data_IF_582112950851
#
_entry.id   IF_582112950851
#
_cell.length_a   1.000
_cell.length_b   1.000
_cell.length_c   1.000
_cell.angle_alpha   90.00
_cell.angle_beta   90.00
_cell.angle_gamma   90.00
#
_symmetry.space_group_name_H-M   'P 1'
#
loop_
_entity.id
_entity.type
_entity.pdbx_description
1 polymer ?
#
# COMPACT_ATOMS: atom_id res chain seq x y z
N UNK A 1 0.84 -9.89 5.21
CA UNK A 1 2.08 -9.85 4.16
C UNK A 1 2.56 -8.51 4.70
N UNK A 2 4.02 -8.83 4.91
CA UNK A 2 5.05 -7.44 5.04
C UNK A 2 5.20 -7.17 4.09
N UNK A 3 5.69 -5.94 4.03
CA UNK A 3 6.46 -4.66 2.69
C UNK A 3 7.25 -3.72 3.88
N UNK A 4 8.49 -3.42 3.19
CA UNK A 4 9.17 -2.28 4.24
C UNK A 4 9.15 -1.07 3.38
N UNK A 5 9.30 -0.13 3.58
CA UNK A 5 9.91 1.27 2.72
C UNK A 5 11.41 1.47 2.49
N UNK A 6 11.45 1.60 1.47
CA UNK A 6 12.83 1.38 0.68
C UNK A 6 14.03 2.20 1.34
N UNK A 7 13.12 3.82 1.72
CA UNK A 7 13.49 4.95 2.20
C UNK A 7 14.16 4.87 3.36
N UNK A 8 12.81 4.47 4.34
CA UNK A 8 12.94 4.68 5.69
C UNK A 8 13.13 3.31 6.44
N UNK A 9 13.09 2.26 6.19
CA UNK A 9 12.77 0.56 6.30
C UNK A 9 12.09 0.46 7.64
N UNK A 10 10.91 1.36 7.46
CA UNK A 10 9.94 1.26 8.54
C UNK A 10 9.00 -0.26 7.59
N UNK A 11 8.75 -1.02 8.47
CA UNK A 11 7.45 -1.84 8.00
C UNK A 11 6.02 -1.77 7.97
N UNK A 12 5.58 -2.21 7.48
CA UNK A 12 4.00 -2.72 7.14
C UNK A 12 3.27 -3.52 7.39
N UNK A 13 1.90 -3.82 7.30
CA UNK A 13 1.13 -5.27 6.96
C UNK A 13 0.46 -4.47 5.69
N UNK A 14 0.72 -5.37 4.61
CA UNK A 14 -0.39 -5.28 3.58
C UNK A 14 -1.49 -5.59 4.19
N UNK A 15 -2.76 -5.52 3.62
CA UNK A 15 -3.99 -5.55 3.91
C UNK A 15 -4.67 -6.62 2.69
N UNK A 16 -4.34 -5.37 1.61
CA UNK A 16 -4.42 -6.21 0.24
C UNK A 16 -4.06 -5.41 -0.90
N UNK A 17 -3.70 -6.01 -1.59
CA UNK A 17 -2.91 -5.33 -2.87
C UNK A 17 -3.92 -5.29 -4.33
N UNK A 18 -5.29 -5.46 -3.95
CA UNK A 18 -6.32 -5.34 -4.89
C UNK A 18 -7.23 -4.61 -4.73
N UNK A 19 -7.18 -3.82 -3.77
CA UNK A 19 -8.11 -2.31 -3.23
C UNK A 19 -8.16 -1.46 -3.97
N UNK A 20 -10.04 -1.29 -4.57
CA UNK A 20 -10.14 -0.20 -5.93
C UNK A 20 -10.75 1.11 -5.12
N UNK A 21 -10.30 2.21 -5.73
CA UNK A 21 -10.34 3.56 -5.65
C UNK A 21 -11.97 3.79 -6.04
N UNK A 22 -12.61 3.99 -4.81
CA UNK A 22 -13.89 4.33 -5.54
C UNK A 22 -14.26 6.31 -5.40
N UNK A 23 -13.23 7.03 -5.36
CA UNK A 23 -13.75 8.17 -5.47
C UNK A 23 -13.74 8.70 -6.75
N UNK A 24 -14.61 9.45 -7.37
CA UNK A 24 -15.16 10.07 -8.38
C UNK A 24 -13.91 10.44 -9.89
N UNK A 25 -12.61 10.65 -9.38
CA UNK A 25 -12.12 10.69 -9.58
C UNK A 25 -10.83 9.95 -10.59
N UNK A 26 -10.67 8.92 -9.43
CA UNK A 26 -10.12 7.89 -9.44
C UNK A 26 -10.38 5.89 -9.42
N UNK A 27 -12.39 6.27 -9.79
CA UNK A 27 -12.77 5.05 -9.82
C UNK A 27 -12.53 4.17 -10.48
N UNK A 28 -12.41 2.85 -10.00
CA UNK A 28 -11.81 1.47 -10.40
C UNK A 28 -10.01 1.18 -10.61
N UNK A 29 -9.31 2.56 -10.01
CA UNK A 29 -7.69 2.56 -9.34
C UNK A 29 -7.39 1.36 -8.97
N UNK A 30 -6.33 0.94 -9.03
CA UNK A 30 -6.28 -0.32 -8.24
C UNK A 30 -5.02 0.34 -7.25
N UNK A 31 -5.57 0.01 -5.83
CA UNK A 31 -4.67 0.78 -4.85
C UNK A 31 -4.55 -0.63 -4.00
N UNK A 32 -3.35 -0.14 -2.74
CA UNK A 32 -2.64 -0.77 -1.75
C UNK A 32 -3.12 -0.46 -0.85
N UNK A 33 -3.97 -1.70 0.05
CA UNK A 33 -4.27 -0.81 2.00
C UNK A 33 -3.36 -1.72 2.77
N UNK A 34 -2.66 -0.54 3.33
CA UNK A 34 -1.73 -1.41 4.64
C UNK A 34 -1.79 -0.67 5.62
N UNK A 35 -0.93 -0.87 6.87
CA UNK A 35 -1.10 -0.35 8.03
C UNK A 35 0.25 -0.14 8.65
N UNK A 36 0.39 0.54 9.63
CA UNK A 36 1.44 0.29 10.52
C UNK A 36 1.22 0.00 11.86
N UNK A 37 0.08 -0.69 12.08
CA UNK A 37 -0.68 -1.42 13.54
C UNK A 37 -1.30 -0.35 14.00
N UNK A 38 -1.23 0.94 13.29
CA UNK A 38 -2.23 2.00 14.35
C UNK A 38 -3.21 2.56 13.13
N UNK A 39 -2.50 3.25 12.49
CA UNK A 39 -2.62 3.65 11.17
C UNK A 39 -3.56 2.36 10.06
N UNK A 40 -4.32 3.23 8.97
CA UNK A 40 -4.57 2.50 7.81
C UNK A 40 -3.95 3.66 6.66
N UNK A 41 -3.63 3.21 6.15
CA UNK A 41 -3.10 3.84 4.46
C UNK A 41 -3.42 3.16 3.53
N UNK A 42 -3.90 4.25 2.19
CA UNK A 42 -4.09 3.63 0.65
C UNK A 42 -2.67 4.16 0.03
N UNK A 43 -2.42 3.44 -0.85
CA UNK A 43 -1.46 3.88 -2.19
C UNK A 43 -1.76 3.51 -3.37
N UNK A 44 -1.72 4.40 -4.58
CA UNK A 44 -1.52 3.79 -5.56
C UNK A 44 -0.98 2.55 -5.72
N UNK A 45 -1.33 1.00 -6.88
CA UNK A 45 -0.88 -0.02 -6.42
C UNK A 45 0.98 0.52 -7.19
N UNK A 46 0.85 0.78 -8.42
CA UNK A 46 1.89 1.40 -8.69
C UNK A 46 3.03 2.04 -8.19
N UNK A 47 2.80 2.83 -7.87
CA UNK A 47 3.41 3.65 -6.87
C UNK A 47 4.00 3.48 -5.36
N UNK A 48 3.27 1.92 -4.85
CA UNK A 48 3.74 1.67 -3.68
C UNK A 48 4.50 0.76 -3.78
N UNK A 49 4.53 -0.33 -5.40
CA UNK A 49 5.88 -1.28 -5.54
C UNK A 49 6.71 -0.33 -5.94
N UNK A 50 6.90 0.80 -6.32
CA UNK A 50 8.06 1.81 -6.24
C UNK A 50 8.62 2.11 -5.08
N UNK A 51 8.05 2.51 -4.03
CA UNK A 51 8.22 3.04 -2.66
C UNK A 51 8.55 1.78 -2.05
N UNK A 52 8.26 0.46 -1.97
CA UNK A 52 8.44 -0.66 -0.99
C UNK A 52 8.50 -1.65 -1.61
N UNK A 53 8.76 -2.75 -0.57
CA UNK A 53 9.44 -4.01 -1.18
C UNK A 53 8.77 -4.92 -0.32
N UNK A 54 8.46 -6.26 -0.41
CA UNK A 54 8.31 -7.41 -0.09
C UNK A 54 9.40 -8.02 1.17
N UNK A 55 8.93 -8.25 2.43
CA UNK A 55 9.94 -8.24 3.35
C UNK A 55 9.81 -9.65 3.66
N UNK A 56 11.29 -10.28 3.52
CA UNK A 56 11.04 -11.58 3.64
C UNK A 56 11.41 -12.35 5.25
#
# INVERSE_FOLDING_TARGET
>A
MKYVNKKNKKEYIVITLDGIDCTNERDGLRVVIYTDGTLYFTREYSEFLAKFEPLK
#
